data_IF_364284330138
#
_entry.id   IF_364284330138
#
_cell.length_a   1.000
_cell.length_b   1.000
_cell.length_c   1.000
_cell.angle_alpha   90.00
_cell.angle_beta   90.00
_cell.angle_gamma   90.00
#
_symmetry.space_group_name_H-M   'P 1'
#
loop_
_entity.id
_entity.type
_entity.pdbx_description
1 polymer ?
2 non-polymer ?
3 water ?
#
# COMPACT_ATOMS: atom_id res chain seq x y z
N UNK A 29 -12.01 -9.98 -7.70
CA UNK A 29 -12.36 -8.59 -7.26
C UNK A 29 -12.52 -8.58 -5.72
N UNK A 30 -13.73 -8.27 -5.24
CA UNK A 30 -14.20 -8.55 -3.85
C UNK A 30 -14.22 -10.08 -3.61
N UNK A 31 -14.27 -10.88 -4.69
CA UNK A 31 -14.25 -12.37 -4.69
C UNK A 31 -13.00 -12.90 -3.96
N UNK A 32 -11.81 -12.41 -4.32
CA UNK A 32 -10.51 -12.75 -3.69
C UNK A 32 -10.57 -12.54 -2.16
N UNK A 33 -11.23 -11.46 -1.73
CA UNK A 33 -11.30 -11.01 -0.31
C UNK A 33 -12.41 -11.78 0.44
N UNK A 34 -13.19 -12.61 -0.28
CA UNK A 34 -14.17 -13.55 0.30
C UNK A 34 -13.50 -14.72 0.98
N UNK A 35 -12.25 -15.01 0.60
CA UNK A 35 -11.47 -16.18 1.08
C UNK A 35 -10.62 -15.75 2.29
N UNK A 36 -10.43 -16.64 3.26
CA UNK A 36 -9.71 -16.37 4.53
C UNK A 36 -8.23 -16.12 4.25
N UNK A 37 -7.71 -16.63 3.14
CA UNK A 37 -6.24 -16.74 2.91
C UNK A 37 -5.56 -15.37 2.99
N UNK A 38 -6.12 -14.38 2.30
CA UNK A 38 -5.55 -13.00 2.25
C UNK A 38 -5.69 -12.38 3.65
N UNK A 39 -6.77 -12.67 4.39
CA UNK A 39 -6.99 -12.12 5.76
C UNK A 39 -5.99 -12.71 6.74
N UNK A 40 -5.71 -14.00 6.65
CA UNK A 40 -4.68 -14.64 7.47
C UNK A 40 -3.33 -13.95 7.22
N UNK A 41 -2.99 -13.69 5.96
CA UNK A 41 -1.68 -13.09 5.60
C UNK A 41 -1.57 -11.69 6.23
N UNK A 42 -2.63 -10.90 6.12
CA UNK A 42 -2.64 -9.51 6.64
C UNK A 42 -2.54 -9.57 8.16
N UNK A 43 -3.27 -10.47 8.81
CA UNK A 43 -3.30 -10.55 10.28
C UNK A 43 -1.95 -11.04 10.82
N UNK A 44 -1.25 -11.91 10.10
CA UNK A 44 0.08 -12.42 10.56
C UNK A 44 1.19 -11.44 10.18
N UNK A 45 0.90 -10.36 9.47
CA UNK A 45 1.86 -9.26 9.24
C UNK A 45 1.89 -8.42 10.52
N UNK A 46 2.85 -8.71 11.39
CA UNK A 46 2.97 -8.10 12.73
C UNK A 46 3.24 -6.59 12.63
N UNK A 47 4.08 -6.16 11.70
CA UNK A 47 4.39 -4.71 11.53
C UNK A 47 3.07 -3.98 11.23
N UNK A 48 2.30 -4.50 10.28
CA UNK A 48 1.02 -3.92 9.86
C UNK A 48 0.07 -3.92 11.06
N UNK A 49 -0.19 -5.09 11.61
CA UNK A 49 -1.33 -5.28 12.52
C UNK A 49 -0.99 -4.67 13.89
N UNK A 50 0.25 -4.82 14.37
CA UNK A 50 0.68 -4.21 15.66
C UNK A 50 0.74 -2.67 15.55
N UNK A 51 1.02 -2.11 14.37
CA UNK A 51 0.98 -0.64 14.15
C UNK A 51 -0.45 -0.13 14.38
N UNK A 52 -1.44 -0.76 13.79
CA UNK A 52 -2.84 -0.31 13.96
C UNK A 52 -3.24 -0.48 15.43
N UNK A 53 -2.91 -1.62 16.03
CA UNK A 53 -3.24 -1.95 17.43
C UNK A 53 -2.64 -0.85 18.32
N UNK A 54 -1.35 -0.58 18.14
CA UNK A 54 -0.58 0.40 18.95
C UNK A 54 -1.19 1.78 18.79
N UNK A 55 -1.48 2.19 17.54
CA UNK A 55 -2.07 3.50 17.25
C UNK A 55 -3.35 3.66 18.11
N UNK A 56 -4.24 2.66 18.07
CA UNK A 56 -5.57 2.76 18.72
C UNK A 56 -5.42 2.68 20.24
N UNK A 57 -4.69 1.67 20.73
CA UNK A 57 -4.55 1.40 22.19
C UNK A 57 -3.75 2.52 22.87
N UNK A 58 -2.82 3.17 22.17
CA UNK A 58 -1.94 4.22 22.75
C UNK A 58 -2.52 5.62 22.52
N UNK A 59 -3.63 5.73 21.79
CA UNK A 59 -4.32 7.03 21.56
C UNK A 59 -5.82 6.86 21.74
N UNK A 60 -6.27 6.31 22.89
CA UNK A 60 -7.68 5.99 23.06
C UNK A 60 -8.57 7.25 23.07
N UNK A 61 -8.02 8.42 23.36
CA UNK A 61 -8.76 9.71 23.29
C UNK A 61 -9.34 9.92 21.89
N UNK A 62 -8.74 9.33 20.85
CA UNK A 62 -9.23 9.54 19.45
C UNK A 62 -10.56 8.77 19.27
N UNK A 63 -10.76 7.73 20.04
CA UNK A 63 -11.87 6.76 19.86
C UNK A 63 -12.94 6.89 20.95
N UNK A 64 -12.60 7.28 22.18
CA UNK A 64 -13.53 7.20 23.34
C UNK A 64 -14.81 8.00 23.04
N UNK A 65 -15.97 7.33 23.11
CA UNK A 65 -17.33 7.90 22.87
C UNK A 65 -17.46 8.44 21.44
N UNK A 66 -16.67 7.93 20.48
CA UNK A 66 -16.76 8.44 19.08
C UNK A 66 -17.54 7.44 18.24
N UNK A 67 -18.10 7.92 17.14
CA UNK A 67 -18.72 7.06 16.09
C UNK A 67 -17.63 6.82 15.03
N UNK A 68 -17.25 5.55 14.85
CA UNK A 68 -16.10 5.13 14.00
C UNK A 68 -16.64 4.33 12.82
N UNK A 69 -16.18 4.66 11.62
CA UNK A 69 -16.44 3.87 10.39
C UNK A 69 -15.17 3.14 9.97
N UNK A 70 -15.25 1.82 9.90
CA UNK A 70 -14.18 0.91 9.44
C UNK A 70 -14.50 0.52 7.99
N UNK A 71 -13.87 1.18 7.02
CA UNK A 71 -14.11 0.96 5.57
C UNK A 71 -13.31 -0.25 5.09
N UNK A 72 -13.99 -1.35 4.80
CA UNK A 72 -13.36 -2.62 4.41
C UNK A 72 -12.86 -3.39 5.61
N UNK A 73 -13.76 -3.67 6.54
CA UNK A 73 -13.46 -4.15 7.91
C UNK A 73 -12.97 -5.60 7.88
N UNK A 74 -13.13 -6.33 6.77
CA UNK A 74 -12.63 -7.71 6.69
C UNK A 74 -13.19 -8.59 7.80
N UNK A 75 -12.31 -9.26 8.55
CA UNK A 75 -12.64 -10.16 9.67
C UNK A 75 -13.11 -9.38 10.92
N UNK A 76 -12.96 -8.05 10.94
CA UNK A 76 -13.55 -7.18 11.99
C UNK A 76 -12.58 -6.85 13.13
N UNK A 77 -11.32 -7.29 13.06
CA UNK A 77 -10.36 -7.10 14.17
C UNK A 77 -10.14 -5.60 14.42
N UNK A 78 -10.04 -4.77 13.39
CA UNK A 78 -9.79 -3.32 13.54
C UNK A 78 -10.99 -2.68 14.25
N UNK A 79 -12.19 -3.12 13.91
CA UNK A 79 -13.45 -2.65 14.54
C UNK A 79 -13.42 -3.02 16.03
N UNK A 80 -12.92 -4.20 16.34
CA UNK A 80 -12.87 -4.68 17.73
C UNK A 80 -11.78 -3.88 18.50
N UNK A 81 -10.68 -3.53 17.86
CA UNK A 81 -9.68 -2.63 18.49
C UNK A 81 -10.36 -1.33 18.90
N UNK A 82 -11.16 -0.74 18.00
CA UNK A 82 -11.80 0.60 18.20
C UNK A 82 -12.83 0.50 19.35
N UNK A 83 -13.58 -0.60 19.40
CA UNK A 83 -14.55 -0.88 20.47
C UNK A 83 -13.79 -0.97 21.80
N UNK A 84 -12.70 -1.72 21.84
CA UNK A 84 -11.89 -1.91 23.08
C UNK A 84 -11.39 -0.54 23.58
N UNK A 85 -11.07 0.38 22.68
CA UNK A 85 -10.54 1.72 23.00
C UNK A 85 -11.68 2.69 23.39
N UNK A 86 -12.93 2.23 23.37
CA UNK A 86 -14.09 2.91 24.00
C UNK A 86 -14.97 3.60 22.98
N UNK A 87 -14.92 3.22 21.70
CA UNK A 87 -15.81 3.77 20.66
C UNK A 87 -17.27 3.65 21.15
N UNK A 88 -18.09 4.68 20.92
CA UNK A 88 -19.54 4.63 21.24
C UNK A 88 -20.20 3.66 20.27
N UNK A 89 -19.85 3.75 19.00
CA UNK A 89 -20.39 2.86 17.95
C UNK A 89 -19.29 2.68 16.91
N UNK A 90 -19.13 1.46 16.41
CA UNK A 90 -18.26 1.15 15.25
C UNK A 90 -19.13 0.53 14.16
N UNK A 91 -19.08 1.10 12.96
CA UNK A 91 -19.74 0.59 11.74
C UNK A 91 -18.67 -0.04 10.85
N UNK A 92 -18.68 -1.36 10.76
CA UNK A 92 -17.76 -2.14 9.90
C UNK A 92 -18.45 -2.47 8.60
N UNK A 93 -17.89 -2.01 7.48
CA UNK A 93 -18.51 -2.17 6.13
C UNK A 93 -17.53 -2.98 5.27
N UNK A 94 -18.03 -4.03 4.62
CA UNK A 94 -17.25 -4.81 3.62
C UNK A 94 -18.20 -5.36 2.55
N UNK A 95 -17.80 -5.30 1.28
CA UNK A 95 -18.53 -5.83 0.09
C UNK A 95 -18.40 -7.36 0.03
N UNK A 96 -17.31 -7.91 0.57
CA UNK A 96 -16.94 -9.34 0.49
C UNK A 96 -17.78 -10.18 1.44
N UNK A 97 -17.85 -11.49 1.16
CA UNK A 97 -18.52 -12.55 1.98
C UNK A 97 -17.84 -12.67 3.36
N UNK A 98 -16.59 -12.24 3.50
CA UNK A 98 -15.84 -12.31 4.80
C UNK A 98 -16.68 -11.61 5.89
N UNK A 99 -17.54 -10.68 5.52
CA UNK A 99 -18.35 -9.92 6.51
C UNK A 99 -19.22 -10.87 7.33
N UNK A 100 -19.66 -11.99 6.75
CA UNK A 100 -20.49 -13.00 7.44
C UNK A 100 -19.63 -13.66 8.52
N UNK A 101 -18.35 -13.89 8.25
CA UNK A 101 -17.39 -14.38 9.27
C UNK A 101 -17.17 -13.30 10.35
N UNK A 102 -17.04 -12.02 9.95
CA UNK A 102 -16.91 -10.88 10.87
C UNK A 102 -18.10 -10.91 11.85
N UNK A 103 -19.30 -11.08 11.31
CA UNK A 103 -20.56 -11.09 12.11
C UNK A 103 -20.46 -12.11 13.24
N UNK A 104 -20.00 -13.33 12.95
CA UNK A 104 -19.87 -14.39 13.98
C UNK A 104 -18.78 -14.02 14.95
N UNK A 105 -17.69 -13.46 14.44
CA UNK A 105 -16.50 -13.12 15.26
C UNK A 105 -16.90 -12.04 16.28
N UNK A 106 -17.62 -10.99 15.86
CA UNK A 106 -18.07 -9.87 16.74
C UNK A 106 -18.98 -10.46 17.84
N UNK A 107 -19.83 -11.42 17.48
CA UNK A 107 -20.77 -12.09 18.44
C UNK A 107 -19.95 -12.95 19.40
N UNK A 108 -18.96 -13.67 18.90
CA UNK A 108 -18.12 -14.54 19.75
C UNK A 108 -17.38 -13.71 20.80
N UNK A 109 -17.02 -12.46 20.49
CA UNK A 109 -16.30 -11.55 21.42
C UNK A 109 -17.29 -10.64 22.17
N UNK A 110 -18.60 -10.86 21.99
CA UNK A 110 -19.69 -10.17 22.72
C UNK A 110 -19.61 -8.65 22.51
N UNK A 111 -19.46 -8.21 21.25
CA UNK A 111 -19.27 -6.78 20.91
C UNK A 111 -20.37 -6.31 19.96
N UNK A 112 -21.42 -7.10 19.79
CA UNK A 112 -22.51 -6.84 18.80
C UNK A 112 -23.29 -5.57 19.21
N UNK A 113 -23.29 -5.20 20.50
CA UNK A 113 -24.00 -3.98 20.97
C UNK A 113 -23.21 -2.73 20.60
N UNK A 114 -21.91 -2.84 20.32
CA UNK A 114 -21.06 -1.67 19.98
C UNK A 114 -20.72 -1.68 18.47
N UNK A 115 -20.54 -2.85 17.88
CA UNK A 115 -20.13 -2.97 16.45
C UNK A 115 -21.31 -3.44 15.61
N UNK A 116 -21.73 -2.62 14.65
CA UNK A 116 -22.72 -2.98 13.60
C UNK A 116 -21.97 -3.24 12.28
N UNK A 117 -22.12 -4.43 11.72
CA UNK A 117 -21.51 -4.84 10.43
C UNK A 117 -22.56 -4.75 9.31
N UNK A 118 -22.16 -4.15 8.18
CA UNK A 118 -23.03 -3.90 6.98
C UNK A 118 -22.34 -4.49 5.75
N UNK A 119 -22.97 -5.45 5.05
CA UNK A 119 -22.45 -6.02 3.78
C UNK A 119 -22.83 -5.11 2.61
N UNK A 120 -21.86 -4.80 1.75
CA UNK A 120 -22.03 -4.00 0.52
C UNK A 120 -20.86 -3.05 0.31
N UNK A 121 -20.90 -2.30 -0.79
CA UNK A 121 -19.86 -1.31 -1.12
C UNK A 121 -20.13 -0.04 -0.32
N UNK A 122 -19.11 0.52 0.32
CA UNK A 122 -19.23 1.79 1.07
C UNK A 122 -19.85 2.85 0.15
N UNK A 123 -19.69 2.71 -1.17
CA UNK A 123 -20.22 3.68 -2.17
C UNK A 123 -21.77 3.65 -2.20
N UNK A 124 -22.39 2.52 -1.84
CA UNK A 124 -23.87 2.30 -2.02
C UNK A 124 -24.61 2.05 -0.69
N UNK A 125 -23.97 1.48 0.34
CA UNK A 125 -24.68 0.98 1.55
C UNK A 125 -25.36 2.16 2.24
N UNK A 126 -26.41 1.89 3.01
CA UNK A 126 -27.09 2.86 3.90
C UNK A 126 -26.54 2.68 5.32
N UNK A 127 -26.04 3.76 5.91
CA UNK A 127 -25.51 3.79 7.31
C UNK A 127 -26.58 4.34 8.24
N UNK A 128 -26.74 3.76 9.44
CA UNK A 128 -27.74 4.23 10.40
C UNK A 128 -27.42 5.61 10.99
N UNK A 129 -26.42 6.31 10.45
CA UNK A 129 -26.00 7.66 10.91
C UNK A 129 -25.68 8.51 9.67
N UNK A 130 -25.78 9.83 9.77
CA UNK A 130 -25.47 10.78 8.66
C UNK A 130 -23.95 10.99 8.57
N UNK A 131 -23.28 11.13 9.72
CA UNK A 131 -21.84 11.47 9.81
C UNK A 131 -21.14 10.56 10.83
N UNK A 132 -19.80 10.46 10.74
CA UNK A 132 -18.94 9.70 11.71
C UNK A 132 -17.83 10.62 12.19
N UNK A 133 -17.26 10.33 13.35
CA UNK A 133 -16.20 11.15 13.97
C UNK A 133 -14.85 10.74 13.36
N UNK A 134 -14.69 9.45 13.08
CA UNK A 134 -13.38 8.84 12.72
C UNK A 134 -13.63 7.81 11.63
N UNK A 135 -12.77 7.81 10.61
CA UNK A 135 -12.68 6.71 9.61
C UNK A 135 -11.32 6.03 9.76
N UNK A 136 -11.32 4.70 9.83
CA UNK A 136 -10.10 3.86 9.85
C UNK A 136 -10.25 2.85 8.73
N UNK A 137 -9.13 2.48 8.12
CA UNK A 137 -9.09 1.41 7.09
C UNK A 137 -7.64 1.00 6.85
N UNK A 138 -7.50 -0.17 6.26
CA UNK A 138 -6.23 -0.64 5.68
C UNK A 138 -6.50 -0.86 4.18
N UNK A 139 -6.23 0.18 3.39
CA UNK A 139 -6.57 0.26 1.95
C UNK A 139 -5.35 0.01 1.07
N UNK A 140 -4.15 -0.03 1.67
CA UNK A 140 -2.85 0.11 0.95
C UNK A 140 -2.57 -1.15 0.14
N UNK A 141 -2.16 -0.97 -1.12
CA UNK A 141 -1.76 -2.08 -2.01
C UNK A 141 -0.28 -2.08 -2.25
N UNK A 142 0.21 -2.97 -3.09
CA UNK A 142 1.63 -2.95 -3.51
C UNK A 142 1.93 -1.56 -4.06
N UNK A 143 3.12 -1.04 -3.74
CA UNK A 143 3.58 0.30 -4.18
C UNK A 143 2.53 1.33 -3.77
N UNK A 144 1.91 1.10 -2.60
CA UNK A 144 0.85 1.92 -1.99
C UNK A 144 -0.45 1.86 -2.81
N UNK A 145 -0.41 2.08 -4.12
CA UNK A 145 -1.65 2.45 -4.86
C UNK A 145 -2.22 1.29 -5.70
N UNK A 146 -1.50 0.19 -5.92
CA UNK A 146 -2.02 -0.94 -6.73
C UNK A 146 -3.31 -1.46 -6.08
N UNK A 147 -4.34 -1.72 -6.90
CA UNK A 147 -5.59 -2.40 -6.48
C UNK A 147 -5.92 -1.91 -5.09
N UNK A 148 -5.59 -0.65 -4.81
CA UNK A 148 -5.88 0.04 -3.52
C UNK A 148 -7.29 0.59 -3.59
N UNK A 149 -7.89 0.75 -2.43
CA UNK A 149 -9.26 1.27 -2.30
C UNK A 149 -9.19 2.68 -1.72
N UNK A 150 -8.07 3.39 -1.90
CA UNK A 150 -8.01 4.76 -1.34
C UNK A 150 -9.21 5.53 -1.93
N UNK A 151 -9.56 5.27 -3.19
CA UNK A 151 -10.68 5.97 -3.88
C UNK A 151 -11.98 5.74 -3.05
N UNK A 152 -12.22 4.52 -2.59
CA UNK A 152 -13.39 4.16 -1.76
C UNK A 152 -13.32 4.85 -0.39
N UNK A 153 -12.14 4.88 0.23
CA UNK A 153 -11.92 5.56 1.53
C UNK A 153 -12.20 7.06 1.34
N UNK A 154 -11.75 7.66 0.24
CA UNK A 154 -11.94 9.11 0.02
C UNK A 154 -13.42 9.40 -0.20
N UNK A 155 -14.16 8.49 -0.83
CA UNK A 155 -15.62 8.63 -1.03
C UNK A 155 -16.29 8.71 0.35
N UNK A 156 -15.98 7.75 1.23
CA UNK A 156 -16.50 7.68 2.62
C UNK A 156 -16.15 8.97 3.37
N UNK A 157 -14.92 9.46 3.24
CA UNK A 157 -14.49 10.72 3.92
C UNK A 157 -15.38 11.87 3.45
N UNK A 158 -15.51 12.06 2.14
CA UNK A 158 -16.17 13.25 1.56
C UNK A 158 -17.67 13.21 1.89
N UNK A 159 -18.28 12.02 1.91
CA UNK A 159 -19.73 11.82 2.19
C UNK A 159 -20.02 11.79 3.70
N UNK A 160 -19.19 11.17 4.54
CA UNK A 160 -19.59 10.75 5.92
C UNK A 160 -18.76 11.41 7.03
N UNK A 161 -17.55 11.90 6.78
CA UNK A 161 -16.76 12.47 7.90
C UNK A 161 -17.40 13.78 8.38
N UNK A 162 -17.68 13.87 9.68
CA UNK A 162 -18.12 15.10 10.36
C UNK A 162 -17.08 16.21 10.14
N UNK A 163 -17.50 17.47 10.23
CA UNK A 163 -16.59 18.64 10.31
C UNK A 163 -15.69 18.42 11.52
N UNK A 164 -14.37 18.58 11.34
CA UNK A 164 -13.37 18.42 12.41
C UNK A 164 -13.09 16.95 12.73
N UNK A 165 -13.66 16.02 11.97
CA UNK A 165 -13.39 14.58 12.06
C UNK A 165 -11.99 14.21 11.55
N UNK A 166 -11.61 12.94 11.66
CA UNK A 166 -10.22 12.47 11.41
C UNK A 166 -10.25 11.14 10.64
N UNK A 167 -9.28 10.92 9.76
CA UNK A 167 -9.15 9.68 9.00
C UNK A 167 -7.74 9.12 9.25
N UNK A 168 -7.63 7.81 9.42
CA UNK A 168 -6.36 7.12 9.75
C UNK A 168 -6.22 5.85 8.95
N UNK A 169 -5.00 5.51 8.50
CA UNK A 169 -3.84 6.38 8.69
C UNK A 169 -3.95 7.67 7.87
N UNK A 170 -3.35 8.75 8.36
CA UNK A 170 -3.61 10.10 7.79
C UNK A 170 -2.54 10.46 6.78
N UNK A 171 -1.31 9.96 6.91
CA UNK A 171 -0.17 10.40 6.05
C UNK A 171 0.53 9.16 5.48
N UNK A 172 0.81 9.21 4.19
CA UNK A 172 1.49 8.14 3.43
C UNK A 172 2.56 8.79 2.56
N UNK A 173 3.68 8.12 2.36
CA UNK A 173 4.71 8.55 1.39
C UNK A 173 5.08 7.37 0.51
N UNK A 174 5.53 7.65 -0.71
CA UNK A 174 6.13 6.64 -1.62
C UNK A 174 7.57 7.06 -1.88
N UNK A 175 8.49 6.10 -1.88
CA UNK A 175 9.92 6.34 -2.12
C UNK A 175 10.42 5.41 -3.22
N UNK A 176 11.49 5.84 -3.90
CA UNK A 176 12.26 4.99 -4.84
C UNK A 176 13.68 4.84 -4.29
N UNK A 177 14.31 3.73 -4.61
CA UNK A 177 15.75 3.49 -4.32
C UNK A 177 16.36 2.68 -5.47
N UNK A 178 17.62 2.94 -5.81
CA UNK A 178 18.34 2.23 -6.89
C UNK A 178 18.88 0.90 -6.34
N UNK A 179 18.93 -0.09 -7.22
CA UNK A 179 19.31 -1.49 -6.91
C UNK A 179 20.40 -1.92 -7.88
N UNK A 180 21.39 -2.64 -7.35
CA UNK A 180 22.36 -3.39 -8.15
C UNK A 180 22.27 -4.87 -7.81
N UNK A 181 21.74 -5.67 -8.72
CA UNK A 181 21.62 -7.14 -8.53
C UNK A 181 21.69 -7.83 -9.89
N UNK A 182 22.90 -7.96 -10.41
CA UNK A 182 23.12 -8.49 -11.79
C UNK A 182 22.63 -9.94 -11.84
N UNK A 183 22.76 -10.69 -10.76
CA UNK A 183 22.39 -12.14 -10.72
C UNK A 183 20.88 -12.31 -10.80
N UNK A 184 20.13 -11.58 -9.97
CA UNK A 184 18.66 -11.56 -10.02
C UNK A 184 18.20 -11.10 -11.41
N UNK A 185 18.85 -10.07 -11.96
CA UNK A 185 18.51 -9.56 -13.31
C UNK A 185 18.69 -10.68 -14.36
N UNK A 186 19.82 -11.36 -14.30
CA UNK A 186 20.17 -12.46 -15.24
C UNK A 186 19.17 -13.63 -15.06
N UNK A 187 18.73 -13.89 -13.82
CA UNK A 187 17.75 -14.97 -13.49
C UNK A 187 16.42 -14.72 -14.17
N UNK A 188 16.01 -13.46 -14.33
CA UNK A 188 14.65 -13.09 -14.82
C UNK A 188 14.69 -12.79 -16.32
N UNK A 189 15.78 -12.20 -16.83
CA UNK A 189 15.83 -11.69 -18.24
C UNK A 189 16.74 -12.54 -19.11
N UNK A 190 18.04 -12.55 -18.82
CA UNK A 190 19.08 -13.27 -19.59
C UNK A 190 18.76 -14.77 -19.62
N UNK A 191 18.03 -15.28 -18.62
CA UNK A 191 17.54 -16.68 -18.53
C UNK A 191 17.00 -17.15 -19.89
N UNK A 192 16.21 -16.31 -20.57
CA UNK A 192 15.41 -16.69 -21.76
C UNK A 192 16.26 -16.78 -23.05
N UNK A 193 17.54 -16.43 -22.99
CA UNK A 193 18.45 -16.42 -24.18
C UNK A 193 18.79 -17.86 -24.55
N UNK A 194 19.00 -18.72 -23.56
CA UNK A 194 19.43 -20.13 -23.75
C UNK A 194 18.76 -21.01 -22.69
N UNK A 195 17.66 -21.66 -23.07
CA UNK A 195 16.89 -22.57 -22.19
C UNK A 195 17.02 -23.99 -22.73
N UNK A 196 17.86 -24.79 -22.09
CA UNK A 196 18.18 -26.18 -22.48
C UNK A 196 18.63 -26.19 -23.94
N UNK A 197 19.47 -25.22 -24.33
CA UNK A 197 20.08 -25.11 -25.67
C UNK A 197 19.20 -24.42 -26.70
N UNK A 198 17.99 -23.99 -26.35
CA UNK A 198 17.08 -23.29 -27.29
C UNK A 198 16.98 -21.81 -26.92
N UNK A 199 16.93 -20.94 -27.93
CA UNK A 199 16.74 -19.48 -27.77
C UNK A 199 15.28 -19.19 -27.41
N UNK A 200 15.00 -18.37 -26.40
CA UNK A 200 13.61 -17.98 -26.07
C UNK A 200 13.56 -16.47 -25.81
N UNK A 201 14.47 -15.73 -26.43
CA UNK A 201 14.73 -14.28 -26.26
C UNK A 201 13.45 -13.45 -26.39
N UNK A 202 12.52 -13.83 -27.27
CA UNK A 202 11.28 -13.04 -27.54
C UNK A 202 10.39 -13.02 -26.29
N UNK A 203 10.72 -13.79 -25.24
CA UNK A 203 9.98 -13.79 -23.96
C UNK A 203 10.34 -12.54 -23.13
N UNK A 204 11.55 -12.00 -23.30
CA UNK A 204 12.08 -10.85 -22.50
C UNK A 204 11.10 -9.67 -22.57
N UNK A 205 10.39 -9.51 -23.69
CA UNK A 205 9.53 -8.33 -23.97
C UNK A 205 8.26 -8.42 -23.13
N UNK A 206 7.85 -9.62 -22.69
CA UNK A 206 6.70 -9.82 -21.79
C UNK A 206 7.14 -9.65 -20.33
N UNK A 207 8.41 -9.89 -20.04
CA UNK A 207 8.94 -9.93 -18.65
C UNK A 207 9.27 -8.51 -18.18
N UNK A 208 9.96 -7.73 -19.01
CA UNK A 208 10.52 -6.41 -18.58
C UNK A 208 9.40 -5.52 -18.01
N UNK A 209 8.23 -5.39 -18.69
CA UNK A 209 7.18 -4.48 -18.23
C UNK A 209 6.35 -4.91 -17.02
N UNK A 210 6.56 -6.09 -16.46
CA UNK A 210 5.86 -6.52 -15.24
C UNK A 210 6.72 -6.17 -14.03
N UNK A 211 6.19 -5.38 -13.11
CA UNK A 211 6.84 -5.11 -11.81
C UNK A 211 6.79 -6.39 -10.99
N UNK A 212 7.81 -6.59 -10.17
CA UNK A 212 7.98 -7.79 -9.34
C UNK A 212 7.77 -7.38 -7.89
N UNK A 213 6.95 -8.12 -7.15
CA UNK A 213 6.78 -7.88 -5.69
C UNK A 213 7.64 -8.90 -4.94
N UNK A 214 8.69 -8.44 -4.26
CA UNK A 214 9.68 -9.33 -3.63
C UNK A 214 10.38 -8.57 -2.52
N UNK A 215 10.91 -9.31 -1.54
CA UNK A 215 11.75 -8.73 -0.47
C UNK A 215 13.17 -8.58 -1.03
N UNK A 216 13.70 -7.35 -1.03
CA UNK A 216 15.07 -7.06 -1.49
C UNK A 216 16.07 -7.26 -0.35
N UNK A 217 17.20 -7.86 -0.68
CA UNK A 217 18.43 -7.82 0.16
C UNK A 217 18.89 -6.37 0.28
N UNK A 218 18.92 -5.77 1.48
CA UNK A 218 19.31 -4.38 1.64
C UNK A 218 20.76 -4.09 1.20
N UNK A 219 21.59 -5.13 1.13
CA UNK A 219 22.98 -5.04 0.61
C UNK A 219 22.99 -4.63 -0.88
N UNK A 220 21.90 -4.84 -1.62
CA UNK A 220 21.82 -4.56 -3.08
C UNK A 220 21.36 -3.11 -3.34
N UNK A 221 21.10 -2.32 -2.30
CA UNK A 221 20.68 -0.90 -2.48
C UNK A 221 21.92 -0.06 -2.74
N UNK A 222 21.89 0.77 -3.78
CA UNK A 222 23.09 1.54 -4.24
C UNK A 222 22.76 3.03 -4.30
N UNK A 223 21.67 3.47 -3.68
CA UNK A 223 21.39 4.92 -3.57
C UNK A 223 20.73 5.18 -2.23
N UNK A 224 20.74 6.44 -1.82
CA UNK A 224 19.80 6.94 -0.82
C UNK A 224 18.41 6.85 -1.44
N UNK A 225 17.35 6.66 -0.63
CA UNK A 225 15.98 6.68 -1.14
C UNK A 225 15.58 8.11 -1.53
N UNK A 226 14.63 8.25 -2.47
CA UNK A 226 14.01 9.54 -2.83
C UNK A 226 12.50 9.43 -2.68
N UNK A 227 11.91 10.31 -1.86
CA UNK A 227 10.44 10.43 -1.74
C UNK A 227 9.87 10.98 -3.03
N UNK A 228 8.88 10.32 -3.62
CA UNK A 228 8.24 10.82 -4.88
C UNK A 228 6.80 11.24 -4.64
N UNK A 229 6.22 10.99 -3.46
CA UNK A 229 4.78 11.27 -3.26
C UNK A 229 4.50 11.38 -1.77
N UNK A 230 3.80 12.45 -1.39
CA UNK A 230 3.29 12.66 -0.02
C UNK A 230 1.77 12.83 -0.13
N UNK A 231 1.01 12.03 0.62
CA UNK A 231 -0.48 12.10 0.68
C UNK A 231 -0.88 12.40 2.12
N UNK A 232 -1.71 13.43 2.33
CA UNK A 232 -2.52 13.57 3.57
C UNK A 232 -3.98 13.25 3.20
N UNK A 233 -4.52 12.19 3.78
CA UNK A 233 -5.86 11.66 3.44
C UNK A 233 -6.95 12.68 3.81
N UNK A 234 -6.65 13.66 4.66
CA UNK A 234 -7.60 14.73 5.03
C UNK A 234 -7.78 15.68 3.83
N UNK A 235 -6.72 15.94 3.06
CA UNK A 235 -6.74 17.02 2.02
C UNK A 235 -6.64 16.44 0.60
N UNK A 236 -6.29 15.17 0.41
CA UNK A 236 -6.04 14.63 -0.94
C UNK A 236 -7.38 14.35 -1.63
N UNK A 237 -7.40 14.37 -2.96
CA UNK A 237 -8.56 14.00 -3.82
C UNK A 237 -8.13 12.83 -4.73
N UNK A 238 -9.08 12.16 -5.38
CA UNK A 238 -8.78 11.02 -6.29
C UNK A 238 -7.83 11.49 -7.39
N UNK A 239 -7.96 12.73 -7.86
CA UNK A 239 -7.17 13.28 -8.99
C UNK A 239 -5.68 13.39 -8.61
N UNK A 240 -5.36 13.59 -7.32
CA UNK A 240 -3.96 13.67 -6.80
C UNK A 240 -3.24 12.32 -6.89
N UNK A 241 -3.97 11.22 -7.04
CA UNK A 241 -3.44 9.84 -6.96
C UNK A 241 -2.87 9.39 -8.32
N UNK A 242 -3.14 10.14 -9.38
CA UNK A 242 -2.37 10.07 -10.64
C UNK A 242 -1.40 11.24 -10.60
N UNK A 243 -0.10 10.99 -10.60
CA UNK A 243 0.92 12.04 -10.32
C UNK A 243 2.19 11.76 -11.11
N UNK A 244 2.99 12.82 -11.29
CA UNK A 244 4.37 12.76 -11.82
C UNK A 244 5.29 13.33 -10.78
N UNK A 245 6.50 12.83 -10.73
CA UNK A 245 7.54 13.40 -9.86
C UNK A 245 8.88 13.27 -10.58
N UNK A 246 9.63 14.36 -10.60
CA UNK A 246 11.07 14.35 -10.91
C UNK A 246 11.72 13.76 -9.67
N UNK A 247 12.79 13.00 -9.82
CA UNK A 247 13.50 12.46 -8.64
C UNK A 247 14.99 12.48 -8.93
N UNK A 248 15.76 12.49 -7.84
CA UNK A 248 17.23 12.41 -7.87
C UNK A 248 17.67 11.32 -6.89
N UNK A 249 18.36 10.32 -7.39
CA UNK A 249 18.90 9.23 -6.54
C UNK A 249 20.37 9.52 -6.30
N UNK A 250 20.72 9.79 -5.04
CA UNK A 250 22.14 10.00 -4.59
C UNK A 250 22.82 8.63 -4.55
N UNK A 251 23.65 8.32 -5.55
CA UNK A 251 24.32 7.00 -5.66
C UNK A 251 25.35 6.85 -4.53
N UNK A 252 25.34 5.72 -3.84
CA UNK A 252 26.21 5.41 -2.66
C UNK A 252 27.23 4.33 -3.00
N UNK A 253 27.17 3.69 -4.17
CA UNK A 253 28.11 2.60 -4.55
C UNK A 253 28.31 2.59 -6.05
N UNK A 254 29.57 2.61 -6.47
CA UNK A 254 30.00 2.39 -7.86
C UNK A 254 29.64 0.97 -8.26
N UNK A 255 28.70 0.80 -9.18
CA UNK A 255 28.04 -0.49 -9.45
C UNK A 255 27.26 -0.41 -10.76
N UNK A 256 26.73 -1.55 -11.18
CA UNK A 256 25.77 -1.66 -12.30
C UNK A 256 24.36 -1.53 -11.70
N UNK A 257 23.64 -0.48 -12.06
CA UNK A 257 22.24 -0.27 -11.64
C UNK A 257 21.35 -1.16 -12.52
N UNK A 258 20.65 -2.13 -11.92
CA UNK A 258 19.85 -3.14 -12.65
C UNK A 258 18.35 -2.91 -12.45
N UNK A 259 17.94 -2.14 -11.45
CA UNK A 259 16.51 -1.98 -11.12
C UNK A 259 16.31 -0.75 -10.26
N UNK A 260 15.08 -0.27 -10.26
CA UNK A 260 14.58 0.73 -9.28
C UNK A 260 13.54 0.04 -8.41
N UNK A 261 13.62 0.20 -7.09
CA UNK A 261 12.66 -0.38 -6.14
C UNK A 261 11.78 0.74 -5.59
N UNK A 262 10.52 0.41 -5.35
CA UNK A 262 9.54 1.32 -4.73
C UNK A 262 9.06 0.74 -3.43
N UNK A 263 8.72 1.61 -2.49
CA UNK A 263 8.10 1.22 -1.20
C UNK A 263 7.37 2.42 -0.65
N UNK A 264 6.71 2.24 0.49
CA UNK A 264 5.88 3.30 1.08
C UNK A 264 5.98 3.25 2.59
N UNK A 265 5.73 4.40 3.19
CA UNK A 265 5.68 4.64 4.64
C UNK A 265 4.27 5.10 5.03
N UNK A 266 3.79 4.66 6.19
CA UNK A 266 2.43 4.89 6.71
C UNK A 266 2.60 5.57 8.06
N UNK A 267 1.90 6.68 8.26
CA UNK A 267 1.95 7.51 9.48
C UNK A 267 0.56 7.68 10.08
N UNK A 268 0.50 7.51 11.39
CA UNK A 268 -0.64 7.90 12.24
C UNK A 268 -0.15 9.11 13.04
N UNK A 269 -0.67 10.30 12.74
CA UNK A 269 -0.11 11.57 13.25
C UNK A 269 -1.20 12.41 13.93
N UNK A 270 -2.32 12.65 13.27
CA UNK A 270 -3.26 13.73 13.69
C UNK A 270 -3.76 13.48 15.10
N UNK A 271 -3.54 14.43 16.00
CA UNK A 271 -4.09 14.40 17.39
C UNK A 271 -3.50 13.24 18.20
N UNK A 272 -2.43 12.58 17.75
CA UNK A 272 -1.78 11.50 18.51
C UNK A 272 -0.83 12.07 19.57
N UNK A 273 -0.94 11.58 20.80
CA UNK A 273 0.11 11.69 21.82
C UNK A 273 1.21 10.66 21.53
N UNK A 274 0.83 9.52 20.94
CA UNK A 274 1.77 8.41 20.63
C UNK A 274 1.72 8.15 19.12
N UNK A 275 2.54 8.87 18.35
CA UNK A 275 2.56 8.74 16.88
C UNK A 275 3.06 7.35 16.51
N UNK A 276 2.57 6.83 15.41
CA UNK A 276 2.96 5.48 14.93
C UNK A 276 3.37 5.63 13.47
N UNK A 277 4.47 4.99 13.09
CA UNK A 277 4.92 4.91 11.68
C UNK A 277 5.33 3.48 11.41
N UNK A 278 5.10 3.01 10.19
CA UNK A 278 5.77 1.78 9.70
C UNK A 278 6.19 2.02 8.26
N UNK A 279 7.31 1.41 7.89
CA UNK A 279 7.90 1.46 6.53
C UNK A 279 7.76 0.08 5.92
N UNK A 280 7.57 0.02 4.61
CA UNK A 280 7.64 -1.26 3.85
C UNK A 280 8.92 -1.31 3.04
N UNK A 281 9.90 -0.45 3.37
CA UNK A 281 11.18 -0.41 2.65
C UNK A 281 12.13 -1.54 3.06
N UNK A 282 13.15 -1.80 2.24
CA UNK A 282 14.01 -2.96 2.42
C UNK A 282 14.96 -2.85 3.63
N UNK A 283 15.12 -1.66 4.23
CA UNK A 283 15.95 -1.46 5.45
C UNK A 283 15.12 -1.77 6.70
N UNK A 284 13.82 -2.03 6.52
CA UNK A 284 12.90 -2.31 7.64
C UNK A 284 12.45 -3.77 7.59
N UNK A 285 12.02 -4.30 8.73
CA UNK A 285 11.37 -5.63 8.84
C UNK A 285 10.39 -5.83 7.70
N UNK A 286 10.42 -7.00 7.05
CA UNK A 286 9.56 -7.28 5.89
C UNK A 286 8.09 -7.31 6.33
N UNK A 287 7.23 -6.86 5.43
CA UNK A 287 5.75 -6.86 5.54
C UNK A 287 5.24 -7.66 4.36
N UNK A 288 3.95 -7.94 4.33
CA UNK A 288 3.30 -8.68 3.23
C UNK A 288 3.33 -7.83 1.95
N UNK A 289 3.55 -6.53 2.05
CA UNK A 289 3.68 -5.67 0.85
C UNK A 289 5.06 -5.89 0.18
N UNK A 290 6.04 -6.40 0.92
CA UNK A 290 7.44 -6.56 0.46
C UNK A 290 7.91 -5.23 -0.14
N UNK A 291 8.58 -5.27 -1.30
CA UNK A 291 8.92 -4.09 -2.13
C UNK A 291 8.50 -4.33 -3.58
N UNK A 292 8.27 -3.27 -4.34
CA UNK A 292 7.92 -3.36 -5.76
C UNK A 292 9.18 -3.03 -6.58
N UNK A 293 9.54 -3.89 -7.52
CA UNK A 293 10.82 -3.78 -8.24
C UNK A 293 10.55 -3.63 -9.74
N UNK A 294 11.12 -2.58 -10.34
CA UNK A 294 11.05 -2.27 -11.78
C UNK A 294 12.41 -2.57 -12.36
N UNK A 295 12.53 -3.72 -13.02
CA UNK A 295 13.77 -4.16 -13.70
C UNK A 295 14.07 -3.25 -14.87
N UNK A 296 15.33 -2.88 -15.04
CA UNK A 296 15.75 -2.06 -16.21
C UNK A 296 16.03 -3.00 -17.40
N UNK A 297 15.51 -2.65 -18.58
CA UNK A 297 15.85 -3.40 -19.83
C UNK A 297 17.36 -3.36 -20.05
N UNK A 298 18.00 -2.21 -19.83
CA UNK A 298 19.47 -2.04 -20.04
C UNK A 298 20.11 -1.50 -18.76
N UNK A 299 20.65 -2.38 -17.89
CA UNK A 299 21.41 -1.92 -16.73
C UNK A 299 22.53 -0.97 -17.17
N UNK A 300 22.93 -0.08 -16.30
CA UNK A 300 23.92 0.96 -16.67
C UNK A 300 24.75 1.26 -15.44
N UNK A 301 26.01 1.60 -15.66
CA UNK A 301 27.01 1.88 -14.59
C UNK A 301 26.68 3.23 -13.93
N UNK A 302 26.79 3.27 -12.60
CA UNK A 302 26.70 4.51 -11.80
C UNK A 302 27.96 4.56 -10.92
N UNK A 303 28.30 5.75 -10.45
CA UNK A 303 29.46 6.02 -9.56
C UNK A 303 28.94 6.61 -8.25
N UNK A 304 29.50 6.16 -7.14
CA UNK A 304 29.28 6.75 -5.81
C UNK A 304 29.38 8.27 -5.93
N UNK A 305 28.43 8.98 -5.33
CA UNK A 305 28.35 10.46 -5.34
C UNK A 305 27.59 11.00 -6.52
N UNK A 306 27.28 10.18 -7.52
CA UNK A 306 26.50 10.61 -8.73
C UNK A 306 25.09 11.00 -8.25
N UNK A 307 24.53 12.05 -8.82
CA UNK A 307 23.11 12.44 -8.64
C UNK A 307 22.32 11.95 -9.87
N UNK A 308 21.70 10.78 -9.76
CA UNK A 308 20.98 10.09 -10.86
C UNK A 308 19.58 10.68 -11.01
N UNK A 309 19.28 11.29 -12.15
CA UNK A 309 18.02 12.06 -12.30
C UNK A 309 17.05 11.21 -13.11
N UNK A 310 15.80 11.18 -12.69
CA UNK A 310 14.76 10.50 -13.46
C UNK A 310 13.40 11.12 -13.28
N UNK A 311 12.42 10.52 -13.92
CA UNK A 311 11.02 10.95 -13.85
C UNK A 311 10.15 9.71 -13.73
N UNK A 312 9.15 9.78 -12.87
CA UNK A 312 8.15 8.69 -12.68
C UNK A 312 6.76 9.32 -12.74
N UNK A 313 5.86 8.65 -13.43
CA UNK A 313 4.43 9.00 -13.48
C UNK A 313 3.60 7.76 -13.20
N UNK A 314 2.58 7.92 -12.37
CA UNK A 314 1.59 6.84 -12.05
C UNK A 314 0.26 7.23 -12.67
N UNK A 315 -0.33 6.31 -13.45
CA UNK A 315 -1.67 6.42 -14.07
C UNK A 315 -2.54 5.26 -13.61
N UNK A 316 -3.84 5.48 -13.42
CA UNK A 316 -4.87 4.41 -13.34
C UNK A 316 -5.09 3.83 -14.74
N UNK A 317 -4.82 2.54 -14.93
CA UNK A 317 -5.07 1.78 -16.17
C UNK A 317 -6.48 2.09 -16.68
N UNK A 318 -6.63 2.28 -17.99
CA UNK A 318 -7.92 2.58 -18.69
C UNK A 318 -8.83 1.34 -18.62
N UNK A 319 -8.25 0.14 -18.77
CA UNK A 319 -8.96 -1.19 -18.78
C UNK A 319 -9.49 -1.52 -17.38
N UNK A 320 -8.64 -1.99 -16.46
CA UNK A 320 -8.97 -2.23 -15.03
C UNK A 320 -8.41 -1.08 -14.19
N UNK A 321 -9.24 -0.07 -13.78
CA UNK A 321 -8.77 1.04 -12.96
C UNK A 321 -8.27 0.66 -11.54
N UNK A 322 -8.34 -0.63 -11.16
CA UNK A 322 -7.64 -1.19 -9.98
C UNK A 322 -6.18 -1.54 -10.37
N UNK A 323 -5.86 -1.48 -11.67
CA UNK A 323 -4.49 -1.67 -12.22
C UNK A 323 -3.82 -0.32 -12.48
N UNK A 324 -2.61 -0.19 -11.96
CA UNK A 324 -1.74 0.99 -12.12
C UNK A 324 -0.82 0.72 -13.28
N UNK A 325 -0.36 1.77 -13.93
CA UNK A 325 0.89 1.73 -14.69
C UNK A 325 1.83 2.80 -14.16
N UNK A 326 3.10 2.47 -14.21
CA UNK A 326 4.20 3.32 -13.71
C UNK A 326 5.14 3.54 -14.88
N UNK A 327 5.29 4.80 -15.30
CA UNK A 327 6.20 5.19 -16.40
C UNK A 327 7.47 5.76 -15.77
N UNK A 328 8.58 5.15 -16.08
CA UNK A 328 9.91 5.47 -15.51
C UNK A 328 10.84 5.91 -16.63
N UNK A 329 11.42 7.09 -16.50
CA UNK A 329 12.49 7.59 -17.39
C UNK A 329 13.77 7.72 -16.56
N UNK A 330 14.81 7.06 -17.03
CA UNK A 330 16.12 6.99 -16.34
C UNK A 330 17.15 6.69 -17.42
N UNK A 331 18.32 7.34 -17.37
CA UNK A 331 19.45 7.03 -18.30
C UNK A 331 18.97 7.12 -19.74
N UNK A 332 18.14 8.12 -20.05
CA UNK A 332 17.70 8.46 -21.44
C UNK A 332 16.89 7.34 -22.05
N UNK A 333 16.21 6.52 -21.25
CA UNK A 333 15.20 5.55 -21.76
C UNK A 333 13.99 5.52 -20.83
N UNK A 334 12.83 5.21 -21.41
CA UNK A 334 11.51 5.22 -20.74
C UNK A 334 10.90 3.84 -20.87
N UNK A 335 10.36 3.31 -19.78
CA UNK A 335 9.61 2.03 -19.78
C UNK A 335 8.38 2.21 -18.92
N UNK A 336 7.24 1.69 -19.38
CA UNK A 336 6.00 1.60 -18.58
C UNK A 336 5.85 0.20 -18.01
N UNK A 337 5.50 0.12 -16.74
CA UNK A 337 5.44 -1.11 -15.95
C UNK A 337 4.02 -1.24 -15.40
N UNK A 338 3.50 -2.47 -15.33
CA UNK A 338 2.27 -2.77 -14.57
C UNK A 338 2.51 -3.84 -13.52
N UNK A 339 1.58 -4.01 -12.58
CA UNK A 339 1.63 -5.13 -11.58
C UNK A 339 0.78 -6.31 -12.10
#
# INVERSE_FOLDING_TARGET
MGSSHHHHHHSSGLVPRGSDLQEDEDGVYFSSYGHYGIHEEMLKDKIRTESYRDFIYQNPHIFKDKVVLDVGCGTGILSMFAAKAGAKKVLGVDQSEILYQAMDIIRLNKLEDTITLIKGKIEEVHLPVEKVDVIISEWMGYFLLFESMLDSVLYAKNKYLAKGGSVYPDICTISLVAVSDVNKHADRIAFWDDVYGFKMSCMKKAVIPEAVVEVLDPKTLISEPCGIKHIDCHTTSISDLEFSSDFTLKITRTSMCTAIAGYFDIYFEKNCHNRVVFSTGPQSTKTHWKQTVFLLEKPFSVKAGEALKGKVTVHKNKKDPRSLTVTLTLNNSTQTYGLQ
#
